data_IF_677389579437
#
_entry.id   IF_677389579437
#
_cell.length_a   1.000
_cell.length_b   1.000
_cell.length_c   1.000
_cell.angle_alpha   90.00
_cell.angle_beta   90.00
_cell.angle_gamma   90.00
#
_symmetry.space_group_name_H-M   'P 1'
#
loop_
_entity.id
_entity.type
_entity.pdbx_description
1 polymer ?
#
# COMPACT_ATOMS: atom_id res chain seq x y z
N UNK A 1 -31.05 40.35 -8.88
CA UNK A 1 -31.43 40.29 -7.09
C UNK A 1 -30.98 39.37 -6.63
N UNK A 2 -29.48 39.38 -5.77
CA UNK A 2 -28.95 38.21 -5.73
C UNK A 2 -29.52 38.34 -4.10
N UNK A 3 -30.20 37.23 -3.31
CA UNK A 3 -30.41 37.11 -2.29
C UNK A 3 -29.42 36.24 -1.41
N UNK A 4 -28.56 36.98 0.13
CA UNK A 4 -27.57 36.63 0.66
C UNK A 4 -28.42 35.76 1.76
N UNK A 5 -27.92 34.40 1.53
CA UNK A 5 -27.78 33.75 3.20
C UNK A 5 -27.08 34.48 4.21
N UNK A 6 -27.92 34.56 5.50
CA UNK A 6 -27.04 35.00 6.51
C UNK A 6 -26.47 33.98 7.21
N UNK A 7 -25.41 33.74 7.55
CA UNK A 7 -24.42 33.35 8.93
C UNK A 7 -23.74 32.08 8.70
N UNK A 8 -22.60 32.95 8.42
CA UNK A 8 -21.40 31.60 8.40
C UNK A 8 -20.49 32.65 9.16
N UNK A 9 -20.17 32.42 10.79
CA UNK A 9 -19.21 33.38 11.56
C UNK A 9 -17.77 33.25 10.64
N UNK A 10 -17.43 34.56 11.06
CA UNK A 10 -15.80 34.53 10.68
C UNK A 10 -14.81 33.42 11.05
N UNK A 11 -14.26 33.12 10.00
CA UNK A 11 -13.09 31.79 10.53
C UNK A 11 -12.51 33.28 11.51
N UNK A 12 -11.67 32.48 12.86
CA UNK A 12 -10.38 33.25 13.65
C UNK A 12 -9.13 33.50 12.47
N UNK A 13 -8.75 34.43 12.65
CA UNK A 13 -6.82 34.47 12.19
C UNK A 13 -6.44 33.30 12.65
N UNK A 14 -5.55 32.68 12.10
CA UNK A 14 -4.88 31.64 12.50
C UNK A 14 -4.06 31.42 13.66
N UNK A 15 -4.17 31.47 15.00
CA UNK A 15 -3.29 31.72 15.82
C UNK A 15 -1.62 31.03 15.49
N UNK A 16 -1.11 31.80 15.81
CA UNK A 16 0.60 31.75 15.49
C UNK A 16 1.54 30.46 15.85
N UNK A 17 1.26 29.22 14.52
CA UNK A 17 1.82 28.57 14.57
C UNK A 17 3.33 28.68 14.92
N UNK A 18 4.17 27.99 15.09
CA UNK A 18 5.64 28.08 15.51
C UNK A 18 6.25 28.21 14.01
N UNK A 19 7.09 29.12 13.80
CA UNK A 19 7.50 29.29 12.19
C UNK A 19 8.11 28.19 11.16
N UNK A 20 8.46 26.71 12.31
CA UNK A 20 8.62 25.48 11.27
C UNK A 20 7.18 24.88 10.75
N UNK A 21 6.27 25.64 10.98
CA UNK A 21 4.98 25.19 10.14
C UNK A 21 4.39 26.30 9.34
N UNK A 22 5.05 27.53 9.43
CA UNK A 22 5.01 28.35 8.32
C UNK A 22 5.05 28.04 6.93
N UNK A 23 4.19 27.71 6.33
CA UNK A 23 4.57 27.83 4.60
C UNK A 23 5.43 29.17 4.18
N UNK A 24 6.54 29.09 3.48
CA UNK A 24 6.96 29.85 2.92
C UNK A 24 6.24 30.15 1.17
N UNK A 25 5.83 31.59 1.69
CA UNK A 25 4.91 31.89 -0.43
C UNK A 25 6.27 32.37 -0.93
N UNK A 26 7.03 31.32 -1.48
CA UNK A 26 7.88 31.14 -2.38
C UNK A 26 8.11 29.71 -3.17
N UNK A 27 7.41 29.44 -4.25
CA UNK A 27 8.04 28.32 -5.03
C UNK A 27 8.66 28.12 -5.41
N UNK A 28 8.96 26.67 -4.84
CA UNK A 28 9.02 25.90 -6.91
C UNK A 28 7.77 24.71 -6.73
N UNK A 29 7.32 25.01 -7.46
CA UNK A 29 5.73 24.57 -7.66
C UNK A 29 5.53 23.23 -7.40
N UNK A 30 5.14 22.33 -6.83
CA UNK A 30 5.12 20.78 -6.40
C UNK A 30 4.46 20.51 -8.34
N UNK A 31 5.19 19.46 -9.15
CA UNK A 31 5.37 18.94 -9.90
C UNK A 31 3.87 18.27 -10.44
N UNK A 32 3.05 19.38 -10.91
CA UNK A 32 1.66 18.74 -11.41
C UNK A 32 1.89 17.41 -12.17
N UNK A 33 1.36 16.08 -11.85
CA UNK A 33 1.55 14.96 -12.43
C UNK A 33 1.01 15.22 -13.86
N UNK A 34 1.89 15.61 -14.97
CA UNK A 34 1.87 16.02 -16.34
C UNK A 34 0.94 14.54 -16.56
N UNK A 35 -0.12 14.66 -16.98
CA UNK A 35 -0.13 13.48 -17.40
C UNK A 35 0.35 13.31 -19.33
N UNK A 36 1.22 12.54 -18.75
CA UNK A 36 1.83 12.15 -20.29
C UNK A 36 0.33 11.56 -21.10
N UNK A 37 0.04 12.27 -21.96
CA UNK A 37 -0.63 11.39 -22.65
C UNK A 37 0.57 9.82 -23.03
N UNK A 38 0.48 8.52 -23.02
CA UNK A 38 0.83 7.45 -22.75
C UNK A 38 0.77 7.70 -24.41
N UNK A 39 1.68 7.71 -25.16
CA UNK A 39 1.70 8.17 -26.75
C UNK A 39 1.85 6.74 -26.55
N UNK A 40 0.07 5.89 -27.17
CA UNK A 40 0.30 4.62 -27.62
C UNK A 40 1.20 4.66 -29.18
N UNK A 41 2.09 3.94 -28.66
CA UNK A 41 2.74 3.63 -29.84
C UNK A 41 2.51 2.25 -30.20
N UNK A 42 1.80 2.30 -30.88
CA UNK A 42 1.10 1.04 -31.09
C UNK A 42 2.07 0.32 -32.06
N UNK A 43 2.79 -0.73 -30.98
CA UNK A 43 3.21 -1.89 -32.04
C UNK A 43 1.96 -2.72 -32.06
N UNK A 44 1.90 -3.12 -33.44
CA UNK A 44 1.04 -4.08 -33.99
C UNK A 44 1.50 -5.56 -33.58
N UNK A 45 1.28 -5.57 -32.13
CA UNK A 45 1.05 -6.98 -32.19
C UNK A 45 0.01 -7.65 -31.90
N UNK A 46 -0.76 -7.53 -32.31
CA UNK A 46 -2.49 -7.78 -32.58
C UNK A 46 -2.00 -9.36 -32.17
N UNK A 47 -2.51 -9.43 -30.76
CA UNK A 47 -3.27 -10.87 -29.98
C UNK A 47 -4.33 -10.21 -29.32
N UNK A 48 -5.56 -9.88 -29.46
CA UNK A 48 -6.85 -9.71 -29.74
C UNK A 48 -7.23 -11.42 -28.90
N UNK A 49 -6.46 -11.79 -27.44
CA UNK A 49 -7.83 -12.71 -26.96
C UNK A 49 -8.28 -12.21 -26.84
N UNK A 50 -9.65 -13.40 -27.38
CA UNK A 50 -11.01 -12.42 -27.92
C UNK A 50 -11.90 -12.97 -26.47
N UNK A 51 -10.98 -12.64 -25.43
CA UNK A 51 -12.09 -12.28 -24.31
C UNK A 51 -12.68 -11.60 -24.03
N UNK A 52 -13.36 -11.43 -23.72
CA UNK A 52 -14.50 -10.07 -23.05
C UNK A 52 -13.61 -9.11 -22.17
N UNK A 53 -13.80 -8.08 -22.20
CA UNK A 53 -12.82 -7.02 -21.53
C UNK A 53 -12.88 -6.92 -19.79
N UNK A 54 -13.92 -7.85 -19.33
CA UNK A 54 -13.87 -7.98 -17.88
C UNK A 54 -12.75 -9.04 -17.49
N UNK A 55 -12.64 -10.14 -18.02
CA UNK A 55 -11.68 -10.99 -18.08
C UNK A 55 -10.53 -10.35 -18.28
N UNK A 56 -10.17 -9.29 -18.94
CA UNK A 56 -9.21 -8.67 -18.80
C UNK A 56 -8.79 -8.23 -17.58
N UNK A 57 -9.33 -7.17 -16.96
CA UNK A 57 -9.88 -6.53 -15.63
C UNK A 57 -9.25 -7.40 -14.37
N UNK A 58 -10.39 -8.59 -15.24
CA UNK A 58 -10.14 -9.86 -13.22
C UNK A 58 -8.73 -10.28 -13.71
N UNK A 59 -7.98 -10.48 -14.64
CA UNK A 59 -6.59 -10.93 -14.52
C UNK A 59 -5.87 -10.20 -14.22
N UNK A 60 -6.00 -9.04 -14.68
CA UNK A 60 -5.10 -7.75 -13.71
C UNK A 60 -5.37 -7.90 -12.65
N UNK A 61 -6.35 -7.53 -11.79
CA UNK A 61 -6.79 -8.29 -10.12
C UNK A 61 -6.07 -9.16 -10.21
N UNK A 62 -6.06 -10.73 -10.29
CA UNK A 62 -5.57 -11.69 -9.65
C UNK A 62 -4.17 -11.28 -9.90
N UNK A 63 -3.24 -10.99 -10.95
CA UNK A 63 -1.85 -10.91 -10.88
C UNK A 63 -1.43 -10.11 -9.77
N UNK A 64 -2.06 -8.94 -10.00
CA UNK A 64 -1.88 -7.63 -8.73
C UNK A 64 -1.63 -8.31 -7.33
N UNK A 65 -3.14 -9.17 -7.28
CA UNK A 65 -3.09 -10.03 -5.89
C UNK A 65 -2.35 -10.74 -5.59
N UNK A 66 -1.59 -11.60 -6.71
CA UNK A 66 -0.47 -12.53 -5.97
C UNK A 66 0.58 -11.72 -6.39
N UNK A 67 1.40 -10.29 -6.77
CA UNK A 67 2.23 -9.45 -6.23
C UNK A 67 2.26 -9.18 -4.76
N UNK A 68 0.87 -9.31 -4.56
CA UNK A 68 0.56 -8.65 -3.11
C UNK A 68 1.12 -9.90 -2.00
N UNK A 69 0.67 -10.96 -2.40
CA UNK A 69 0.56 -12.15 -1.75
C UNK A 69 2.49 -12.40 -1.62
N UNK A 70 2.97 -12.43 -2.87
CA UNK A 70 4.84 -12.22 -2.79
C UNK A 70 5.48 -11.30 -1.77
N UNK A 71 4.64 -10.03 -2.32
CA UNK A 71 5.16 -9.13 -0.94
C UNK A 71 4.92 -9.68 0.64
N UNK A 72 3.65 -9.69 0.68
CA UNK A 72 3.86 -10.68 2.17
C UNK A 72 4.40 -11.12 2.58
N UNK A 73 4.88 -12.59 1.83
CA UNK A 73 5.87 -13.27 1.53
C UNK A 73 7.23 -12.45 2.05
N UNK A 74 7.98 -11.62 1.15
CA UNK A 74 8.72 -11.17 1.61
C UNK A 74 8.95 -10.52 2.87
N UNK A 75 7.98 -9.57 3.09
CA UNK A 75 7.91 -9.16 4.28
C UNK A 75 8.30 -9.95 5.90
N UNK A 76 7.72 -10.97 5.47
CA UNK A 76 7.63 -12.15 6.54
C UNK A 76 9.16 -12.85 6.42
N UNK A 77 9.86 -13.00 5.45
CA UNK A 77 10.98 -13.59 5.43
C UNK A 77 11.97 -12.33 6.19
N UNK A 78 11.43 -11.12 5.88
CA UNK A 78 12.59 -9.74 6.34
C UNK A 78 11.74 -10.10 8.18
N UNK A 79 11.18 -10.34 8.23
CA UNK A 79 10.75 -10.51 10.04
C UNK A 79 11.67 -11.25 10.88
N UNK A 80 11.50 -12.64 9.69
CA UNK A 80 11.75 -13.81 10.36
C UNK A 80 13.38 -13.68 10.24
N UNK A 81 14.23 -12.85 9.44
CA UNK A 81 15.74 -12.59 9.23
C UNK A 81 16.36 -11.39 10.36
N UNK A 82 15.06 -10.89 11.00
CA UNK A 82 15.43 -9.66 11.68
C UNK A 82 16.35 -10.05 12.93
N UNK A 83 17.51 -9.87 13.37
CA UNK A 83 18.87 -9.93 13.92
C UNK A 83 18.29 -10.16 15.39
N UNK A 84 18.69 -11.03 15.92
CA UNK A 84 18.60 -11.16 17.67
C UNK A 84 20.37 -11.05 18.29
N UNK A 85 19.96 -10.08 19.47
CA UNK A 85 21.43 -10.29 19.36
C UNK A 85 21.42 -11.07 21.39
N UNK A 86 20.66 -12.33 21.12
CA UNK A 86 20.33 -12.65 22.51
C UNK A 86 21.86 -14.01 22.57
N UNK A 87 22.81 -13.21 23.43
CA UNK A 87 24.01 -13.91 23.36
C UNK A 87 24.63 -13.39 23.63
N UNK A 88 24.81 -11.77 23.70
CA UNK A 88 25.79 -11.23 23.48
C UNK A 88 25.43 -10.52 25.42
N UNK A 89 24.49 -10.51 25.89
CA UNK A 89 24.04 -10.21 26.80
C UNK A 89 25.21 -11.19 27.95
N UNK A 90 25.30 -12.36 27.69
CA UNK A 90 25.58 -13.66 28.45
C UNK A 90 27.35 -13.82 29.23
N UNK A 91 28.09 -12.87 28.25
CA UNK A 91 29.52 -12.71 28.89
C UNK A 91 30.12 -11.18 28.71
N UNK A 92 30.27 -10.49 29.10
CA UNK A 92 31.66 -9.89 28.76
C UNK A 92 32.92 -10.33 27.52
N UNK A 93 31.97 -9.93 26.74
CA UNK A 93 33.38 -10.16 25.20
C UNK A 93 34.29 -9.79 26.08
N UNK A 94 35.31 -10.30 26.27
CA UNK A 94 36.59 -9.46 26.70
C UNK A 94 36.95 -8.48 26.08
N UNK A 95 36.61 -7.02 27.05
CA UNK A 95 36.99 -5.85 26.50
C UNK A 95 35.76 -4.93 26.33
N UNK A 96 34.40 -5.16 26.40
CA UNK A 96 32.90 -4.63 26.27
C UNK A 96 32.80 -3.86 27.09
N UNK A 97 33.04 -2.92 27.50
CA UNK A 97 32.47 -1.90 28.95
C UNK A 97 30.97 -2.46 29.12
N UNK A 98 30.78 -2.25 30.67
CA UNK A 98 29.05 -2.55 30.97
C UNK A 98 27.95 -1.18 30.13
N UNK A 99 28.45 -0.49 29.24
CA UNK A 99 27.71 0.45 28.72
C UNK A 99 27.46 -0.33 27.12
N UNK A 100 28.26 -0.98 26.71
CA UNK A 100 27.71 -2.25 25.73
C UNK A 100 26.50 -2.61 26.11
N UNK A 101 26.20 -3.54 26.74
CA UNK A 101 25.40 -4.28 26.91
C UNK A 101 23.54 -3.18 27.43
N UNK A 102 23.74 -2.23 27.56
CA UNK A 102 22.46 -1.31 27.45
C UNK A 102 22.55 -0.67 25.96
N UNK A 103 23.45 -0.80 25.29
CA UNK A 103 23.41 -0.85 23.77
C UNK A 103 22.86 -2.34 22.95
N UNK A 104 23.49 -3.39 23.22
CA UNK A 104 22.66 -4.75 22.88
C UNK A 104 21.31 -4.98 23.51
N UNK A 105 20.83 -4.33 24.54
CA UNK A 105 19.23 -4.51 25.05
C UNK A 105 18.22 -3.01 24.31
N UNK A 106 19.26 -1.96 23.80
CA UNK A 106 18.74 -0.82 22.77
C UNK A 106 18.30 -1.74 21.64
N UNK A 107 19.37 -2.42 20.77
CA UNK A 107 19.50 -2.91 19.47
C UNK A 107 18.17 -4.30 19.69
N UNK A 108 18.24 -4.84 20.51
CA UNK A 108 16.84 -5.75 20.29
C UNK A 108 16.18 -5.50 20.55
N UNK A 109 15.73 -4.36 21.32
CA UNK A 109 14.21 -3.79 21.23
C UNK A 109 14.05 -2.82 19.99
N UNK A 110 14.84 -2.50 19.43
CA UNK A 110 14.33 -1.75 17.87
C UNK A 110 14.27 -3.26 16.67
N UNK A 111 15.38 -4.21 16.88
CA UNK A 111 14.80 -5.20 16.12
C UNK A 111 13.41 -5.60 16.47
N UNK A 112 13.40 -6.30 17.86
CA UNK A 112 11.48 -6.47 18.40
C UNK A 112 10.42 -5.80 17.38
N UNK A 113 11.11 -4.50 17.47
CA UNK A 113 9.88 -3.32 17.16
C UNK A 113 9.70 -3.48 15.42
N UNK A 114 10.74 -3.53 14.88
CA UNK A 114 10.59 -4.36 13.28
C UNK A 114 10.22 -5.55 13.02
N UNK A 115 10.69 -6.63 13.94
CA UNK A 115 10.28 -7.56 13.92
C UNK A 115 9.02 -7.41 13.70
N UNK A 116 8.21 -6.59 14.68
CA UNK A 116 6.90 -6.68 14.92
C UNK A 116 5.71 -5.75 14.03
N UNK A 117 6.55 -5.14 13.23
CA UNK A 117 6.17 -4.06 12.36
C UNK A 117 5.78 -4.69 11.07
N UNK A 118 6.58 -5.64 10.74
CA UNK A 118 6.64 -6.16 9.26
C UNK A 118 6.14 -7.39 9.42
N UNK A 119 5.68 -8.01 10.90
CA UNK A 119 4.33 -9.21 11.35
C UNK A 119 3.30 -8.54 10.65
N UNK A 120 2.94 -7.39 11.02
CA UNK A 120 1.52 -6.50 11.15
C UNK A 120 1.64 -5.94 9.15
N UNK A 121 2.44 -5.70 8.74
CA UNK A 121 2.56 -5.26 7.33
C UNK A 121 2.36 -6.59 6.49
N UNK A 122 2.97 -7.67 7.10
CA UNK A 122 2.68 -9.07 6.51
C UNK A 122 1.31 -10.06 6.07
N UNK A 123 0.85 -9.68 7.54
CA UNK A 123 -0.59 -10.50 7.72
C UNK A 123 -1.47 -9.20 7.13
N UNK A 124 -1.51 -7.83 6.81
CA UNK A 124 -2.27 -6.63 6.25
C UNK A 124 -2.45 -7.35 4.89
N UNK A 125 -0.85 -7.35 3.93
CA UNK A 125 -0.26 -7.59 2.92
C UNK A 125 -1.35 -8.91 2.65
N UNK A 126 -1.18 -9.73 3.36
CA UNK A 126 -1.92 -11.16 2.81
C UNK A 126 -3.31 -11.22 2.70
N UNK A 127 -3.60 -10.61 3.85
CA UNK A 127 -5.45 -10.43 3.66
C UNK A 127 -6.06 -9.79 2.46
N UNK A 128 -5.47 -8.17 2.57
CA UNK A 128 -5.32 -7.47 1.39
C UNK A 128 -5.50 -8.31 -0.60
N UNK A 129 -4.70 -9.06 -0.54
CA UNK A 129 -4.59 -10.00 -1.36
C UNK A 129 -5.59 -11.10 -1.51
N UNK A 130 -5.86 -11.54 0.00
CA UNK A 130 -7.45 -12.58 -0.33
C UNK A 130 -8.48 -11.61 -1.16
N UNK A 131 -8.89 -10.63 -0.40
CA UNK A 131 -9.78 -9.72 -0.25
C UNK A 131 -9.41 -9.58 -1.90
N UNK A 132 -8.67 -8.99 -2.18
CA UNK A 132 -8.71 -8.79 -4.07
C UNK A 132 -8.36 -10.14 -4.87
N UNK A 133 -8.68 -11.33 -4.74
CA UNK A 133 -8.93 -12.61 -5.27
C UNK A 133 -10.15 -12.73 -4.87
N UNK A 134 -10.76 -12.67 -3.70
CA UNK A 134 -12.60 -12.74 -4.04
C UNK A 134 -12.92 -11.98 -4.57
N UNK A 135 -12.87 -10.69 -4.42
CA UNK A 135 -13.14 -9.60 -5.39
C UNK A 135 -13.21 -9.93 -6.91
N UNK A 136 -12.39 -10.10 -7.63
CA UNK A 136 -12.04 -10.75 -9.19
C UNK A 136 -12.77 -12.12 -9.41
N UNK A 137 -12.80 -12.95 -8.23
CA UNK A 137 -13.92 -13.79 -8.53
C UNK A 137 -15.35 -13.55 -8.75
N UNK A 138 -15.83 -12.59 -7.64
CA UNK A 138 -17.43 -12.09 -7.69
C UNK A 138 -17.55 -11.65 -8.80
N UNK A 139 -16.77 -10.73 -9.50
CA UNK A 139 -16.61 -10.51 -11.08
C UNK A 139 -17.07 -11.18 -11.62
N UNK A 140 -16.20 -12.17 -11.64
CA UNK A 140 -16.25 -13.25 -12.88
C UNK A 140 -17.76 -14.29 -13.07
N UNK A 141 -18.28 -14.26 -11.32
CA UNK A 141 -19.49 -14.64 -10.89
C UNK A 141 -20.43 -13.93 -11.75
N UNK A 142 -20.60 -12.89 -11.53
CA UNK A 142 -21.47 -11.71 -11.64
C UNK A 142 -21.46 -12.02 -13.02
N UNK A 143 -20.40 -11.59 -13.97
CA UNK A 143 -20.83 -12.11 -15.52
C UNK A 143 -21.55 -12.64 -16.10
N UNK A 144 -21.01 -14.24 -15.38
CA UNK A 144 -21.59 -15.19 -16.31
C UNK A 144 -22.74 -15.28 -15.79
N UNK A 145 -23.52 -14.93 -14.05
CA UNK A 145 -25.19 -14.61 -13.97
C UNK A 145 -25.63 -14.00 -14.73
N UNK A 146 -25.20 -12.82 -15.36
CA UNK A 146 -25.71 -11.91 -16.49
C UNK A 146 -26.10 -12.54 -17.88
N UNK A 147 -25.22 -13.25 -18.02
CA UNK A 147 -24.82 -13.82 -19.81
C UNK A 147 -25.80 -14.52 -19.60
N UNK A 148 -25.81 -15.37 -18.63
CA UNK A 148 -26.84 -16.80 -18.94
C UNK A 148 -28.38 -16.27 -18.68
N UNK A 149 -28.36 -15.21 -17.77
CA UNK A 149 -29.87 -14.78 -17.81
C UNK A 149 -30.32 -13.93 -19.35
N UNK A 150 -29.43 -13.47 -20.13
CA UNK A 150 -29.53 -13.09 -21.24
C UNK A 150 -29.90 -14.03 -22.26
N UNK A 151 -29.10 -15.50 -22.27
CA UNK A 151 -29.03 -16.20 -22.50
C UNK A 151 -30.90 -16.70 -22.46
N UNK A 152 -31.09 -16.72 -21.43
CA UNK A 152 -32.73 -17.24 -21.08
C UNK A 152 -33.73 -16.39 -21.55
N UNK A 153 -33.45 -15.43 -21.84
CA UNK A 153 -34.49 -14.54 -21.65
C UNK A 153 -34.75 -14.46 -23.76
N UNK A 154 -33.73 -14.65 -24.14
CA UNK A 154 -33.79 -15.02 -25.66
C UNK A 154 -34.30 -15.98 -26.45
N UNK A 155 -34.67 -16.86 -25.34
CA UNK A 155 -35.63 -18.15 -26.09
C UNK A 155 -37.35 -17.94 -25.57
#
# INVERSE_FOLDING_TARGET
MVSPCPHTPPCPPPACLPDSLRRQPGTPQPSKPTATPATHSADPGGGSSGLPGYEVATSFIRKFAGAVGGSADGVRRLRDATPRFQGWNLAPLAGVPIVGLTFVHRFNSVSETWSNAAGVLGDALHTDGETLVRAADNYVAAEKAGTAAIQKTRI
#
